data_IF_620656767700
#
_entry.id   IF_620656767700
#
_cell.length_a   1.000
_cell.length_b   1.000
_cell.length_c   1.000
_cell.angle_alpha   90.00
_cell.angle_beta   90.00
_cell.angle_gamma   90.00
#
_symmetry.space_group_name_H-M   'P 1'
#
loop_
_entity.id
_entity.type
_entity.pdbx_description
1 polymer ?
#
# COMPACT_ATOMS: atom_id res chain seq x y z
N UNK A 1 11.48 16.30 -0.99
CA UNK A 1 13.18 15.58 -0.56
C UNK A 1 12.50 14.47 -0.98
N UNK A 2 13.26 13.72 -1.41
CA UNK A 2 12.67 12.19 -1.61
C UNK A 2 13.30 11.33 -0.32
N UNK A 3 12.38 10.51 0.26
CA UNK A 3 12.47 9.76 1.22
C UNK A 3 13.39 8.59 1.17
N UNK A 4 14.37 8.58 2.41
CA UNK A 4 14.89 7.83 2.45
C UNK A 4 15.31 7.27 3.55
N UNK A 5 15.78 5.82 3.50
CA UNK A 5 15.39 4.80 4.74
C UNK A 5 16.86 5.13 5.37
N UNK A 6 16.29 5.95 6.55
CA UNK A 6 17.47 6.06 7.35
C UNK A 6 18.21 4.88 7.81
N UNK A 7 17.88 3.40 7.58
CA UNK A 7 19.20 2.73 7.77
C UNK A 7 19.85 2.14 6.90
N UNK A 8 19.27 2.79 5.55
CA UNK A 8 20.61 1.66 4.54
C UNK A 8 20.84 2.71 3.81
N UNK A 9 20.38 3.78 3.73
CA UNK A 9 20.35 4.92 2.97
C UNK A 9 19.47 4.62 1.20
N UNK A 10 18.88 3.44 1.15
CA UNK A 10 17.82 3.73 0.46
C UNK A 10 17.04 4.26 -0.51
N UNK A 11 16.81 5.04 -1.40
CA UNK A 11 16.00 6.47 -1.62
C UNK A 11 14.93 5.76 -3.01
N UNK A 12 15.03 4.70 -3.43
CA UNK A 12 14.71 4.27 -4.88
C UNK A 12 13.17 3.51 -4.45
N UNK A 13 13.49 2.34 -3.97
CA UNK A 13 12.50 0.51 -3.88
C UNK A 13 11.80 1.21 -2.16
N UNK A 14 10.65 1.19 -2.21
CA UNK A 14 10.01 0.63 -1.29
C UNK A 14 8.86 -0.29 -1.24
N UNK A 15 8.64 -1.48 -0.29
CA UNK A 15 7.27 -2.18 -0.62
C UNK A 15 6.44 -1.50 0.17
N UNK A 16 4.84 -1.86 0.09
CA UNK A 16 3.98 -1.37 0.15
C UNK A 16 3.23 -2.46 0.31
N UNK A 17 2.79 -2.93 1.71
CA UNK A 17 1.64 -3.67 2.31
C UNK A 17 0.21 -3.22 2.24
N UNK A 18 -0.26 -3.96 1.22
CA UNK A 18 -1.72 -3.55 0.87
C UNK A 18 -2.69 -4.51 1.84
N UNK A 19 -4.11 -4.13 1.90
CA UNK A 19 -5.21 -5.27 2.28
C UNK A 19 -6.39 -4.13 1.68
N UNK A 20 -6.51 -5.42 0.75
CA UNK A 20 -8.25 -5.44 0.39
C UNK A 20 -8.94 -6.70 0.54
N UNK A 21 -10.39 -6.13 0.80
CA UNK A 21 -11.22 -7.19 1.32
C UNK A 21 -12.53 -7.17 0.09
N UNK A 22 -12.90 -8.38 -0.11
CA UNK A 22 -14.07 -8.33 -0.71
C UNK A 22 -15.18 -9.52 -0.34
N UNK A 23 -16.44 -8.74 -0.05
CA UNK A 23 -17.47 -9.80 0.24
C UNK A 23 -18.20 -10.61 -1.17
N UNK A 24 -17.94 -11.52 -0.82
CA UNK A 24 -18.85 -12.73 -1.98
C UNK A 24 -19.69 -13.32 -1.65
N UNK A 25 -20.98 -13.63 -2.18
CA UNK A 25 -21.60 -14.18 -2.53
C UNK A 25 -21.76 -15.84 -3.26
N UNK A 26 -22.49 -16.76 -2.67
CA UNK A 26 -22.48 -18.03 -3.21
C UNK A 26 -23.99 -18.31 -3.64
N UNK A 27 -24.64 -18.28 -5.13
CA UNK A 27 -25.62 -18.53 -5.38
C UNK A 27 -25.49 -19.97 -6.69
N UNK A 28 -26.12 -21.28 -5.83
CA UNK A 28 -25.93 -22.44 -6.65
C UNK A 28 -24.41 -22.69 -7.22
N UNK A 29 -24.05 -22.38 -8.21
CA UNK A 29 -22.88 -22.48 -9.16
C UNK A 29 -22.29 -21.09 -9.64
N UNK A 30 -23.11 -20.02 -8.87
CA UNK A 30 -22.56 -19.04 -9.14
C UNK A 30 -21.99 -17.93 -7.92
N UNK A 31 -20.51 -17.41 -8.10
CA UNK A 31 -19.66 -16.70 -7.79
C UNK A 31 -20.00 -15.19 -8.18
N UNK A 32 -20.62 -14.25 -6.83
CA UNK A 32 -21.11 -13.11 -6.96
C UNK A 32 -19.85 -11.92 -6.20
N UNK A 33 -19.28 -10.80 -6.42
CA UNK A 33 -18.56 -10.22 -5.32
C UNK A 33 -19.39 -9.01 -5.33
N UNK A 34 -20.43 -8.68 -4.24
CA UNK A 34 -21.04 -7.76 -3.63
C UNK A 34 -20.74 -6.71 -3.61
N UNK A 35 -19.22 -6.47 -2.69
CA UNK A 35 -18.23 -5.35 -2.41
C UNK A 35 -16.71 -5.74 -2.95
N UNK A 36 -16.25 -4.25 -3.31
CA UNK A 36 -15.24 -4.15 -3.37
C UNK A 36 -14.51 -3.08 -2.88
N UNK A 37 -13.91 -3.29 -1.62
CA UNK A 37 -13.28 -2.09 -1.07
C UNK A 37 -12.06 -2.09 -2.07
N UNK A 38 -11.54 -0.52 -1.56
CA UNK A 38 -10.19 0.01 -1.93
C UNK A 38 -8.89 -0.29 -0.76
N UNK A 39 -8.02 -1.36 -1.75
CA UNK A 39 -7.11 -1.16 -0.42
C UNK A 39 -6.67 -0.16 0.30
N UNK A 40 -6.11 -0.87 1.16
CA UNK A 40 -5.84 0.11 2.86
C UNK A 40 -4.36 -0.09 2.41
N UNK A 41 -3.51 0.54 2.71
CA UNK A 41 -2.07 0.50 2.97
C UNK A 41 -1.92 0.45 4.52
N UNK A 42 -0.98 -0.81 4.36
CA UNK A 42 -0.89 -1.14 6.40
C UNK A 42 1.14 -1.01 6.94
N UNK A 43 1.29 -0.68 5.85
CA UNK A 43 2.36 -0.57 6.06
C UNK A 43 3.71 -0.30 4.48
N UNK A 44 4.72 0.22 5.09
CA UNK A 44 5.64 0.73 4.14
C UNK A 44 7.33 0.20 4.46
N UNK A 45 7.65 -0.54 3.86
CA UNK A 45 9.19 -1.17 4.25
C UNK A 45 10.30 -0.52 3.13
N UNK A 46 11.53 -1.21 3.58
CA UNK A 46 12.56 -0.45 2.69
C UNK A 46 12.83 -1.58 2.19
N UNK A 47 12.82 -1.40 0.85
CA UNK A 47 13.14 -2.80 -0.39
C UNK A 47 14.25 -3.74 0.24
N UNK A 48 15.19 -2.96 0.53
CA UNK A 48 17.02 -3.91 1.02
C UNK A 48 17.09 -3.56 2.24
N UNK A 49 16.53 -3.33 3.29
CA UNK A 49 16.86 -3.52 4.67
C UNK A 49 15.39 -3.87 5.66
N UNK A 50 14.59 -3.79 5.21
CA UNK A 50 13.10 -4.74 5.68
C UNK A 50 12.82 -2.99 6.80
N UNK A 51 13.31 -2.36 7.23
CA UNK A 51 13.09 -1.21 7.98
C UNK A 51 11.46 -1.11 7.80
N UNK A 52 10.60 -0.73 8.85
CA UNK A 52 9.55 -0.08 8.75
C UNK A 52 9.36 1.66 8.28
N UNK A 53 8.90 1.68 7.58
CA UNK A 53 8.85 3.52 7.60
C UNK A 53 7.62 3.95 7.91
N UNK A 54 7.82 5.32 8.63
CA UNK A 54 6.64 6.45 8.60
C UNK A 54 5.85 6.63 7.23
N UNK A 55 5.05 5.66 6.84
CA UNK A 55 4.73 6.94 5.56
C UNK A 55 3.79 8.04 5.88
N UNK A 56 3.68 8.31 6.96
CA UNK A 56 3.10 9.70 7.50
C UNK A 56 3.90 10.89 7.50
N UNK A 57 5.22 10.52 7.62
CA UNK A 57 6.35 11.25 7.32
C UNK A 57 6.65 11.68 5.89
N UNK A 58 6.33 11.09 4.88
CA UNK A 58 6.83 11.06 3.39
C UNK A 58 5.85 12.19 3.20
N UNK A 59 6.45 13.04 2.47
CA UNK A 59 6.14 14.59 1.44
C UNK A 59 4.72 13.94 0.88
N UNK A 60 3.40 14.99 1.56
CA UNK A 60 2.39 15.12 0.85
C UNK A 60 1.66 14.34 -0.43
N UNK A 61 2.57 15.16 -1.44
CA UNK A 61 2.49 14.93 -2.89
C UNK A 61 2.90 13.45 -3.34
N UNK A 62 3.99 13.09 -2.80
CA UNK A 62 4.63 11.46 -2.80
C UNK A 62 3.25 10.54 -2.10
N UNK A 63 3.10 10.88 -0.82
CA UNK A 63 2.09 9.93 -0.33
C UNK A 63 0.72 10.06 -1.19
N UNK A 64 0.16 11.07 -1.76
CA UNK A 64 -0.94 11.10 -2.62
C UNK A 64 -0.84 10.36 -3.81
N UNK A 65 0.53 10.04 -4.63
CA UNK A 65 1.06 9.64 -5.18
C UNK A 65 1.02 8.06 -5.39
N UNK A 66 1.91 7.60 -4.53
CA UNK A 66 1.51 6.35 -4.05
C UNK A 66 0.48 5.79 -3.64
N UNK A 67 -0.74 6.41 -2.88
CA UNK A 67 -2.31 5.84 -2.77
C UNK A 67 -2.61 6.01 -3.87
N UNK A 68 -2.69 6.70 -5.16
CA UNK A 68 -3.38 6.85 -6.13
C UNK A 68 -2.57 5.50 -7.27
N UNK A 69 -1.31 5.71 -6.96
CA UNK A 69 -1.01 4.24 -7.72
C UNK A 69 -1.42 2.59 -7.48
N UNK A 70 -1.74 3.12 -6.28
CA UNK A 70 -2.05 1.57 -5.67
C UNK A 70 -3.53 1.13 -5.54
N UNK A 71 -4.34 2.59 -5.98
CA UNK A 71 -5.70 2.25 -5.92
C UNK A 71 -5.95 2.72 -4.82
N UNK A 72 -5.22 2.42 -3.42
CA UNK A 72 -5.72 3.31 -2.22
C UNK A 72 -5.72 4.59 -1.81
N UNK A 73 -6.81 5.19 -1.22
CA UNK A 73 -6.90 6.08 -0.99
C UNK A 73 -7.40 7.04 0.41
#
# INVERSE_FOLDING_TARGET
>A
MPFVCPTCGNARRFQVKTLQVHVVSLEDTRVEVAEEQRPAVLEVLCDECEMALNFDEWENGVRREVLLTLGAR
#
